data_IF_138770830896
#
_entry.id   IF_138770830896
#
_cell.length_a   1.000
_cell.length_b   1.000
_cell.length_c   1.000
_cell.angle_alpha   90.00
_cell.angle_beta   90.00
_cell.angle_gamma   90.00
#
_symmetry.space_group_name_H-M   'P 1'
#
loop_
_entity.id
_entity.type
_entity.pdbx_description
1 polymer ?
#
# COMPACT_ATOMS: atom_id res chain seq x y z
N UNK A 1 9.98 -14.21 -11.07
CA UNK A 1 9.18 -13.45 -10.51
C UNK A 1 8.01 -13.57 -10.66
N UNK A 2 7.49 -14.34 -9.41
CA UNK A 2 6.38 -15.51 -9.32
C UNK A 2 5.05 -15.21 -10.24
N UNK A 3 4.85 -14.00 -10.93
CA UNK A 3 3.57 -14.20 -11.75
C UNK A 3 2.55 -15.00 -11.87
N UNK A 4 1.21 -15.00 -11.39
CA UNK A 4 -0.05 -15.96 -12.04
C UNK A 4 0.69 -16.31 -13.86
N UNK A 5 0.82 -17.57 -13.98
CA UNK A 5 1.27 -17.66 -15.73
C UNK A 5 0.00 -18.13 -16.32
N UNK A 6 -0.31 -17.12 -17.03
CA UNK A 6 -1.53 -17.31 -18.24
C UNK A 6 -0.76 -18.01 -19.21
N UNK A 7 -1.30 -19.12 -20.17
CA UNK A 7 -1.06 -20.16 -21.29
C UNK A 7 -2.10 -19.61 -21.97
N UNK A 8 -1.34 -18.48 -23.19
CA UNK A 8 -2.53 -18.40 -24.13
C UNK A 8 -2.73 -19.46 -24.97
N UNK A 9 -3.88 -19.99 -24.85
CA UNK A 9 -4.42 -21.47 -26.13
C UNK A 9 -3.85 -21.34 -27.59
N UNK A 10 -3.64 -20.05 -27.66
CA UNK A 10 -2.91 -20.17 -29.55
C UNK A 10 -1.11 -20.76 -29.63
N UNK A 11 -0.44 -20.86 -28.57
CA UNK A 11 0.78 -21.25 -28.59
C UNK A 11 0.52 -22.56 -27.59
N UNK A 12 0.19 -23.37 -27.74
CA UNK A 12 0.22 -24.63 -26.99
C UNK A 12 -0.16 -25.77 -27.60
N UNK A 13 0.44 -26.83 -28.09
CA UNK A 13 -0.22 -27.85 -28.97
C UNK A 13 -0.60 -29.04 -27.70
N UNK A 14 -0.60 -28.95 -26.62
CA UNK A 14 -0.98 -29.86 -25.70
C UNK A 14 -2.12 -29.53 -24.37
N UNK A 15 -3.59 -28.82 -25.58
CA UNK A 15 -4.86 -28.47 -25.73
C UNK A 15 -5.69 -29.19 -24.49
N UNK A 16 -5.71 -30.28 -25.65
CA UNK A 16 -6.33 -31.40 -25.13
C UNK A 16 -5.97 -32.03 -24.07
N UNK A 17 -4.71 -32.48 -23.47
CA UNK A 17 -4.32 -33.18 -22.50
C UNK A 17 -4.39 -32.24 -21.15
N UNK A 18 -4.04 -31.00 -21.19
CA UNK A 18 -4.75 -29.61 -20.10
C UNK A 18 -5.80 -30.16 -19.94
N UNK A 19 -6.51 -29.80 -20.73
CA UNK A 19 -8.39 -29.63 -21.06
C UNK A 19 -8.86 -31.02 -19.95
N UNK A 20 -8.19 -32.36 -20.19
CA UNK A 20 -8.28 -33.15 -19.35
C UNK A 20 -7.56 -33.47 -17.89
N UNK A 21 -6.86 -33.22 -17.52
CA UNK A 21 -6.30 -32.37 -16.19
C UNK A 21 -7.39 -32.25 -15.48
N UNK A 22 -8.12 -30.30 -15.81
CA UNK A 22 -8.57 -29.45 -15.78
C UNK A 22 -9.79 -30.29 -15.48
N UNK A 23 -10.41 -31.11 -16.29
CA UNK A 23 -11.59 -32.05 -15.54
C UNK A 23 -11.79 -32.60 -14.50
N UNK A 24 -10.32 -33.26 -14.06
CA UNK A 24 -10.31 -34.07 -12.80
C UNK A 24 -10.35 -33.86 -11.83
N UNK A 25 -10.32 -32.06 -11.64
CA UNK A 25 -10.29 -31.27 -10.92
C UNK A 25 -11.43 -30.95 -10.67
N UNK A 26 -12.00 -31.20 -8.51
CA UNK A 26 -12.84 -30.79 -8.04
C UNK A 26 -13.64 -29.37 -8.12
N UNK A 27 -14.89 -29.12 -8.18
CA UNK A 27 -14.85 -27.94 -7.91
C UNK A 27 -14.07 -27.09 -6.38
N UNK A 28 -14.13 -28.13 -5.41
CA UNK A 28 -13.86 -27.45 -4.38
C UNK A 28 -12.20 -27.24 -4.42
N UNK A 29 -11.92 -28.14 -4.75
CA UNK A 29 -10.11 -27.99 -5.14
C UNK A 29 -9.49 -26.66 -5.92
N UNK A 30 -10.79 -26.83 -7.07
CA UNK A 30 -10.49 -25.54 -8.06
C UNK A 30 -10.28 -24.40 -7.05
N UNK A 31 -11.94 -24.06 -6.09
CA UNK A 31 -12.06 -22.53 -5.63
C UNK A 31 -10.43 -22.46 -4.83
N UNK A 32 -10.07 -23.37 -4.03
CA UNK A 32 -9.18 -23.52 -3.12
C UNK A 32 -7.54 -23.22 -4.17
N UNK A 33 -7.34 -23.30 -5.08
CA UNK A 33 -6.12 -23.32 -6.13
C UNK A 33 -6.31 -21.56 -6.47
N UNK A 34 -7.62 -21.42 -7.11
CA UNK A 34 -8.47 -20.04 -7.25
C UNK A 34 -7.80 -19.04 -6.43
N UNK A 35 -8.51 -19.27 -4.96
CA UNK A 35 -8.27 -18.80 -3.75
C UNK A 35 -6.85 -18.36 -3.29
N UNK A 36 -5.86 -19.65 -3.40
CA UNK A 36 -4.54 -19.68 -3.70
C UNK A 36 -3.73 -18.28 -4.03
N UNK A 37 -4.11 -18.56 -5.51
CA UNK A 37 -3.95 -17.79 -6.53
C UNK A 37 -3.91 -16.60 -6.11
N UNK A 38 -4.92 -16.36 -5.93
CA UNK A 38 -5.78 -14.94 -6.13
C UNK A 38 -4.86 -14.47 -4.60
N UNK A 39 -4.87 -14.84 -3.43
CA UNK A 39 -4.00 -14.17 -2.00
C UNK A 39 -2.53 -13.73 -2.41
N UNK A 40 -1.95 -15.02 -3.05
CA UNK A 40 -0.29 -14.55 -3.64
C UNK A 40 -0.30 -13.43 -4.36
N UNK A 41 -0.76 -13.31 -5.28
CA UNK A 41 -1.48 -12.09 -6.61
C UNK A 41 -1.33 -11.02 -5.53
N UNK A 42 -2.90 -10.81 -4.79
CA UNK A 42 -2.61 -9.95 -4.56
C UNK A 42 -1.71 -9.14 -2.65
N UNK A 43 -1.23 -9.83 -2.83
CA UNK A 43 0.03 -10.28 -1.58
C UNK A 43 0.98 -9.36 -2.45
N UNK A 44 1.56 -9.67 -3.65
CA UNK A 44 2.43 -9.17 -4.19
C UNK A 44 2.27 -8.22 -4.79
N UNK A 45 1.04 -7.80 -5.81
CA UNK A 45 0.47 -6.08 -6.07
C UNK A 45 0.98 -5.30 -4.93
N UNK A 46 0.08 -5.57 -3.84
CA UNK A 46 0.16 -4.57 -2.63
C UNK A 46 1.70 -4.50 -2.14
N UNK A 47 2.83 -5.38 -2.32
CA UNK A 47 4.13 -5.28 -2.15
C UNK A 47 4.86 -4.08 -3.17
N UNK A 48 4.48 -4.11 -4.30
CA UNK A 48 4.63 -3.20 -5.70
C UNK A 48 4.19 -1.84 -4.84
N UNK A 49 2.78 -2.11 -4.59
CA UNK A 49 2.18 -0.57 -4.22
C UNK A 49 2.99 0.24 -3.10
N UNK A 50 3.38 -0.81 -1.61
CA UNK A 50 4.24 -0.14 -0.56
C UNK A 50 5.63 0.05 -1.33
N UNK A 51 6.16 -0.46 -2.30
CA UNK A 51 7.50 0.12 -3.39
C UNK A 51 7.28 1.30 -3.82
N UNK A 52 5.91 1.65 -4.74
CA UNK A 52 5.39 2.61 -4.89
C UNK A 52 5.56 4.24 -3.67
N UNK A 53 4.92 3.78 -3.16
CA UNK A 53 5.09 4.81 -1.73
C UNK A 53 6.26 5.13 -1.22
N UNK A 54 7.07 4.23 -0.91
CA UNK A 54 8.63 4.26 -0.49
C UNK A 54 8.74 5.10 -2.03
N UNK A 55 8.96 4.51 -2.98
CA UNK A 55 9.40 5.46 -4.12
C UNK A 55 9.29 6.56 -4.09
N UNK A 56 7.81 7.49 -3.77
CA UNK A 56 7.44 8.61 -4.12
C UNK A 56 8.43 9.52 -2.58
N UNK A 57 8.26 8.55 -1.35
CA UNK A 57 9.25 9.16 -0.59
C UNK A 57 10.38 10.05 -0.82
N UNK A 58 11.21 8.72 -1.40
CA UNK A 58 12.57 8.81 -2.07
C UNK A 58 12.88 9.85 -3.08
N UNK A 59 11.88 10.14 -4.12
CA UNK A 59 11.40 11.00 -5.13
C UNK A 59 11.62 12.18 -3.88
N UNK A 60 10.94 12.70 -3.20
CA UNK A 60 10.42 13.93 -2.62
C UNK A 60 12.41 13.96 -1.78
N UNK A 61 12.78 12.86 -1.22
CA UNK A 61 14.14 12.81 -0.74
C UNK A 61 15.65 13.09 -1.16
N UNK A 62 15.05 12.73 -2.70
CA UNK A 62 16.00 13.18 -3.53
C UNK A 62 16.15 14.45 -4.60
N UNK A 63 15.35 14.85 -4.01
CA UNK A 63 15.37 16.61 -4.51
C UNK A 63 15.57 17.46 -3.79
N UNK A 64 14.93 17.25 -2.40
CA UNK A 64 15.05 18.01 -1.25
C UNK A 64 15.91 17.61 -0.12
N UNK A 65 16.53 18.38 0.82
CA UNK A 65 17.15 18.20 1.92
C UNK A 65 15.55 18.72 2.98
N UNK A 66 15.73 17.47 4.03
CA UNK A 66 13.96 18.41 4.93
C UNK A 66 14.86 18.33 6.31
N UNK A 67 15.19 19.71 7.09
CA UNK A 67 15.34 20.01 8.11
C UNK A 67 14.49 20.04 9.26
N UNK A 68 14.51 19.50 10.81
CA UNK A 68 13.84 19.45 11.64
C UNK A 68 12.96 20.64 11.80
N UNK A 69 13.81 22.35 11.48
CA UNK A 69 13.49 23.37 11.78
C UNK A 69 12.33 23.61 10.69
N UNK A 70 11.91 22.65 9.33
CA UNK A 70 11.14 22.90 8.14
C UNK A 70 11.57 23.54 7.48
N UNK A 71 12.95 24.33 7.73
CA UNK A 71 13.75 24.53 6.47
C UNK A 71 13.96 23.57 5.57
N UNK A 72 13.42 23.92 4.00
CA UNK A 72 13.68 22.80 3.46
C UNK A 72 14.65 23.50 2.08
N UNK A 73 15.50 22.44 1.82
CA UNK A 73 16.65 23.11 0.36
C UNK A 73 16.51 22.43 -0.57
N UNK A 74 16.61 23.11 -1.44
CA UNK A 74 16.79 22.20 -3.09
C UNK A 74 18.03 21.45 -3.17
N UNK A 75 18.24 20.01 -3.92
CA UNK A 75 19.45 20.07 -3.96
C UNK A 75 19.74 20.14 -5.67
N UNK A 76 18.36 20.81 -6.31
CA UNK A 76 19.35 20.82 -7.71
C UNK A 76 19.11 22.74 -7.67
N UNK A 77 20.26 23.12 -7.72
CA UNK A 77 20.87 24.37 -7.77
C UNK A 77 20.21 25.65 -8.95
N UNK A 78 18.87 25.75 -9.47
CA UNK A 78 18.92 26.67 -10.48
C UNK A 78 17.19 26.38 -10.26
N UNK A 79 16.07 25.85 -9.39
CA UNK A 79 15.21 26.17 -9.29
C UNK A 79 14.74 28.22 -9.14
N UNK A 80 13.71 28.02 -9.73
CA UNK A 80 13.36 29.63 -9.39
C UNK A 80 12.34 29.30 -8.17
N UNK A 81 11.86 30.24 -7.56
CA UNK A 81 10.80 30.45 -6.05
C UNK A 81 9.48 29.29 -6.71
N UNK A 82 9.07 29.46 -7.92
CA UNK A 82 7.86 29.52 -8.52
C UNK A 82 8.28 28.01 -8.51
N UNK A 83 9.18 27.62 -9.27
CA UNK A 83 9.22 26.30 -9.29
C UNK A 83 10.14 25.16 -8.47
N UNK A 84 10.31 25.41 -7.17
CA UNK A 84 10.61 25.43 -6.01
C UNK A 84 8.88 24.91 -5.31
N UNK A 85 8.23 25.99 -5.85
CA UNK A 85 6.96 25.95 -4.64
C UNK A 85 5.83 24.98 -5.30
N UNK A 86 6.21 24.59 -6.75
CA UNK A 86 5.37 23.53 -7.26
C UNK A 86 5.94 22.55 -7.28
N UNK A 87 7.16 22.11 -7.64
CA UNK A 87 8.00 20.99 -7.25
C UNK A 87 7.94 20.16 -5.59
N UNK A 88 8.04 20.76 -4.72
CA UNK A 88 7.53 20.61 -3.52
C UNK A 88 6.22 19.93 -3.49
N UNK A 89 5.37 20.80 -3.83
CA UNK A 89 3.45 20.50 -3.38
C UNK A 89 3.60 19.03 -4.26
N UNK A 90 3.92 19.21 -5.42
CA UNK A 90 3.58 17.85 -6.47
C UNK A 90 4.07 17.15 -6.23
N UNK A 91 5.47 16.24 -5.53
CA UNK A 91 5.84 15.60 -5.22
C UNK A 91 5.10 14.91 -3.72
N UNK A 92 5.00 15.77 -2.87
CA UNK A 92 4.40 15.99 -1.54
C UNK A 92 2.51 15.58 -1.73
N UNK A 93 2.33 15.88 -3.10
CA UNK A 93 0.62 14.77 -3.59
C UNK A 93 1.12 13.57 -4.00
N UNK A 94 1.74 13.39 -4.29
CA UNK A 94 2.16 12.13 -5.00
C UNK A 94 2.29 11.11 -4.32
N UNK A 95 3.40 11.54 -3.38
CA UNK A 95 3.64 10.56 -1.98
C UNK A 95 2.16 10.08 -0.91
N UNK A 96 1.48 11.48 -0.76
CA UNK A 96 0.12 11.32 -0.12
C UNK A 96 -0.77 9.93 -1.38
N UNK A 97 -0.96 10.37 -2.33
CA UNK A 97 -1.61 9.84 -3.39
C UNK A 97 -0.90 8.11 -3.77
N UNK A 98 -0.15 7.74 -3.56
CA UNK A 98 0.61 6.67 -3.54
C UNK A 98 0.10 5.71 -2.26
N UNK A 99 0.41 6.62 -1.01
CA UNK A 99 0.12 5.92 0.55
C UNK A 99 -1.57 5.48 -0.04
N UNK A 100 -2.29 6.58 -0.43
CA UNK A 100 -4.04 6.48 0.04
C UNK A 100 -4.12 5.17 -1.49
N UNK A 101 -3.83 4.78 -2.17
CA UNK A 101 -3.97 4.09 -3.27
C UNK A 101 -3.55 3.22 -2.89
N UNK A 102 -2.41 2.38 -1.76
CA UNK A 102 -1.88 1.35 -0.94
C UNK A 102 -3.34 0.93 0.16
N UNK A 103 -3.21 1.72 0.68
CA UNK A 103 -4.42 1.84 1.79
C UNK A 103 -5.69 0.99 1.64
N UNK A 104 -6.18 1.81 0.30
CA UNK A 104 -7.30 1.28 -0.07
C UNK A 104 -7.32 0.05 -1.03
N UNK A 105 -6.52 -0.23 -1.80
CA UNK A 105 -5.66 -1.17 -1.99
C UNK A 105 -5.81 -2.63 -1.02
N UNK A 106 -5.34 -2.53 0.06
CA UNK A 106 -5.85 -2.78 1.20
C UNK A 106 -6.54 -3.76 2.17
N UNK A 107 -7.59 -2.47 1.93
CA UNK A 107 -9.10 -2.78 2.33
C UNK A 107 -9.61 -3.89 1.21
N UNK A 108 -9.79 -3.75 -0.01
CA UNK A 108 -10.21 -4.30 -1.04
C UNK A 108 -9.24 -5.74 -1.37
N UNK A 109 -7.95 -6.22 -0.79
CA UNK A 109 -7.98 -7.10 -0.59
C UNK A 109 -8.23 -7.93 0.84
N UNK A 110 -8.12 -7.66 1.60
CA UNK A 110 -8.80 -8.12 3.38
C UNK A 110 -10.06 -8.41 3.08
N UNK A 111 -11.23 -7.27 2.42
CA UNK A 111 -12.35 -7.90 2.35
C UNK A 111 -12.87 -8.97 1.50
N UNK A 112 -12.07 -9.14 0.65
CA UNK A 112 -12.18 -10.37 -0.24
C UNK A 112 -11.70 -11.77 0.41
N UNK A 113 -10.97 -11.72 1.17
CA UNK A 113 -10.85 -13.19 1.85
C UNK A 113 -10.95 -13.23 3.42
N UNK A 114 -11.86 -12.34 3.99
CA UNK A 114 -11.89 -12.10 5.36
C UNK A 114 -13.90 -12.21 5.58
N UNK A 115 -14.08 -13.01 6.56
CA UNK A 115 -15.74 -12.44 6.80
C UNK A 115 -16.04 -11.16 7.00
N UNK A 116 -17.48 -10.68 7.05
CA UNK A 116 -17.79 -9.34 7.41
C UNK A 116 -17.54 -9.16 8.69
N UNK A 117 -17.46 -9.83 9.39
CA UNK A 117 -17.38 -9.96 10.91
C UNK A 117 -15.30 -9.65 11.31
N UNK A 118 -14.54 -10.43 10.43
CA UNK A 118 -13.34 -10.20 10.82
C UNK A 118 -12.99 -8.88 10.24
N UNK A 119 -13.63 -9.01 8.80
CA UNK A 119 -13.07 -7.86 8.73
C UNK A 119 -13.47 -6.20 8.87
N UNK A 120 -14.52 -6.12 9.68
CA UNK A 120 -14.59 -5.31 10.43
C UNK A 120 -13.76 -4.81 11.28
N UNK A 121 -13.11 -6.59 12.26
CA UNK A 121 -12.50 -6.26 13.43
C UNK A 121 -11.08 -5.58 12.86
N UNK A 122 -11.04 -6.39 11.53
CA UNK A 122 -9.40 -5.53 10.76
C UNK A 122 -9.19 -4.25 10.42
N UNK A 123 -10.53 -3.91 9.75
CA UNK A 123 -10.61 -2.46 9.62
C UNK A 123 -10.56 -1.28 10.50
N UNK A 124 -10.97 -1.82 11.46
CA UNK A 124 -10.72 -1.20 13.05
C UNK A 124 -9.35 -1.11 13.17
N UNK A 125 -8.35 -2.41 13.71
CA UNK A 125 -7.65 -2.04 14.12
C UNK A 125 -6.64 -2.04 13.72
N UNK A 126 -6.69 -1.70 12.09
CA UNK A 126 -5.64 -1.62 11.31
C UNK A 126 -5.44 -0.31 10.61
N UNK A 127 -6.45 0.10 9.94
CA UNK A 127 -6.90 1.46 9.23
C UNK A 127 -7.48 2.47 10.00
N UNK A 128 -9.02 1.99 10.29
CA UNK A 128 -9.62 3.07 11.42
C UNK A 128 -9.23 3.67 12.64
N UNK A 129 -8.35 2.98 13.45
CA UNK A 129 -7.57 3.13 14.18
C UNK A 129 -6.87 4.29 14.03
N UNK A 130 -5.92 4.11 13.32
CA UNK A 130 -5.30 5.16 12.31
C UNK A 130 -5.46 6.63 12.31
N UNK A 131 -7.02 6.19 11.34
CA UNK A 131 -7.73 7.59 10.86
C UNK A 131 -8.48 8.17 12.24
N UNK A 132 -8.53 7.23 13.01
CA UNK A 132 -9.81 8.27 14.48
C UNK A 132 -8.25 8.85 15.32
N UNK A 133 -7.15 8.13 15.31
CA UNK A 133 -5.80 8.68 16.36
C UNK A 133 -5.21 9.15 16.16
N UNK A 134 -4.72 9.75 14.90
CA UNK A 134 -3.48 10.10 13.70
C UNK A 134 -4.04 11.34 13.29
N UNK A 135 -3.76 12.57 13.78
CA UNK A 135 -4.01 13.59 13.25
C UNK A 135 -3.10 13.98 11.93
N UNK A 136 -1.69 13.96 11.66
CA UNK A 136 -1.44 13.94 10.76
C UNK A 136 -1.78 12.97 9.69
N UNK A 137 -2.08 11.70 9.72
CA UNK A 137 -3.08 10.48 8.82
C UNK A 137 -3.76 11.22 8.70
N UNK A 138 -4.73 11.62 9.14
CA UNK A 138 -6.26 12.30 8.84
C UNK A 138 -6.08 13.02 8.08
N UNK A 139 -4.82 14.23 8.26
CA UNK A 139 -5.10 16.27 7.57
C UNK A 139 -3.90 15.77 5.85
N UNK A 140 -2.98 14.86 6.17
CA UNK A 140 -2.82 14.31 4.47
C UNK A 140 -3.66 14.43 3.71
N UNK A 141 -4.64 13.05 4.02
CA UNK A 141 -5.32 12.34 3.65
C UNK A 141 -6.62 13.46 2.70
N UNK A 142 -6.44 14.70 3.75
CA UNK A 142 -7.83 15.56 3.43
C UNK A 142 -7.10 16.58 2.56
N UNK A 143 -5.63 16.50 2.77
CA UNK A 143 -4.82 17.65 1.92
C UNK A 143 -4.31 16.94 0.19
N UNK A 144 -4.65 15.72 0.54
CA UNK A 144 -5.14 15.10 -1.33
C UNK A 144 -5.94 15.12 -1.70
N UNK A 145 -7.07 15.01 -0.85
CA UNK A 145 -8.56 16.22 -1.69
C UNK A 145 -8.35 17.50 -1.98
N UNK A 146 -7.73 18.37 -0.92
CA UNK A 146 -7.78 19.92 -1.11
C UNK A 146 -6.93 19.63 -2.83
N UNK A 147 -5.76 19.31 -2.91
CA UNK A 147 -5.17 19.47 -4.44
C UNK A 147 -6.12 18.87 -5.52
N UNK A 148 -6.91 17.91 -5.68
CA UNK A 148 -7.57 17.15 -6.26
C UNK A 148 -8.61 18.41 -6.97
N UNK A 149 -8.98 19.39 -5.68
CA UNK A 149 -9.53 20.60 -6.34
C UNK A 149 -8.67 21.83 -6.82
N UNK A 150 -7.85 21.49 -7.19
CA UNK A 150 -6.81 22.75 -7.75
C UNK A 150 -6.12 23.57 -6.63
N UNK A 151 -5.76 23.11 -5.41
CA UNK A 151 -5.46 24.08 -4.49
C UNK A 151 -3.84 23.38 -3.90
N UNK A 152 -3.17 24.23 -3.49
CA UNK A 152 -1.58 23.47 -3.21
C UNK A 152 -1.83 23.89 -1.85
N UNK A 153 -1.78 22.97 -0.84
CA UNK A 153 -1.85 22.63 0.69
C UNK A 153 -0.66 22.51 1.55
N UNK A 154 0.82 23.38 0.15
CA UNK A 154 1.63 23.22 1.41
C UNK A 154 2.59 24.77 1.16
N UNK A 155 2.25 25.56 1.63
CA UNK A 155 2.57 27.20 2.03
C UNK A 155 4.44 26.92 2.14
N UNK A 156 5.22 27.99 1.56
CA UNK A 156 6.81 28.62 1.46
C UNK A 156 6.93 29.71 1.79
N UNK A 157 7.73 30.09 3.35
CA UNK A 157 7.82 31.53 3.72
C UNK A 157 10.01 31.87 3.86
N UNK A 158 10.29 32.07 3.25
CA UNK A 158 11.98 31.88 3.88
C UNK A 158 12.51 30.72 4.14
N UNK A 159 12.15 30.00 2.45
CA UNK A 159 12.26 28.61 2.31
C UNK A 159 12.00 27.49 3.52
N UNK A 160 11.42 28.25 4.44
CA UNK A 160 10.29 26.96 5.69
C UNK A 160 8.96 26.77 5.01
N UNK A 161 8.59 25.27 5.00
CA UNK A 161 7.75 25.01 4.58
C UNK A 161 6.62 24.54 5.35
N UNK A 162 5.23 25.15 5.16
CA UNK A 162 4.25 25.12 6.27
C UNK A 162 2.89 24.52 5.98
N UNK A 163 2.25 24.06 6.86
CA UNK A 163 0.69 23.83 6.39
C UNK A 163 0.43 25.13 6.85
N UNK A 164 -0.32 26.07 6.51
CA UNK A 164 -1.47 27.49 6.80
C UNK A 164 -3.19 26.68 7.37
N UNK A 165 -3.45 26.80 8.16
CA UNK A 165 -4.74 26.08 8.49
C UNK A 165 -5.82 27.35 8.63
N UNK A 166 -5.38 28.96 8.25
CA UNK A 166 -6.13 29.29 7.68
C UNK A 166 -6.63 29.52 6.69
N UNK A 167 -5.70 29.47 5.95
CA UNK A 167 -6.06 29.60 4.40
C UNK A 167 -6.74 28.11 3.92
N UNK A 168 -6.65 26.81 4.89
CA UNK A 168 -7.00 25.66 4.49
C UNK A 168 -8.92 25.59 4.77
N UNK A 169 -8.96 26.67 6.28
CA UNK A 169 -10.60 26.51 6.52
C UNK A 169 -11.23 27.32 5.58
N UNK A 170 -10.32 28.45 4.72
CA UNK A 170 -11.05 29.56 4.31
C UNK A 170 -11.59 29.38 2.85
N UNK A 171 -10.68 28.03 2.52
CA UNK A 171 -10.74 27.73 0.97
C UNK A 171 -12.55 27.47 0.40
N UNK A 172 -12.68 28.53 -0.94
CA UNK A 172 -13.82 28.26 -1.48
C UNK A 172 -13.71 26.81 -2.41
N UNK A 173 -15.31 26.03 -1.96
CA UNK A 173 -15.69 24.83 -2.29
C UNK A 173 -14.53 23.48 -1.89
N UNK A 174 -13.63 23.70 -1.26
CA UNK A 174 -13.31 22.51 -0.20
C UNK A 174 -13.65 22.70 0.97
N UNK A 175 -14.86 21.13 0.93
CA UNK A 175 -15.46 20.79 2.26
C UNK A 175 -14.66 19.59 3.33
N UNK A 176 -14.21 20.32 4.61
CA UNK A 176 -13.66 19.26 5.40
C UNK A 176 -14.23 18.25 6.41
N UNK A 177 -14.25 17.25 6.64
CA UNK A 177 -15.26 16.78 7.57
C UNK A 177 -15.21 17.61 9.05
N UNK A 178 -16.83 17.46 9.09
CA UNK A 178 -16.77 17.71 10.49
C UNK A 178 -15.82 17.53 11.70
N UNK A 179 -15.18 16.57 11.95
CA UNK A 179 -14.47 16.18 12.83
C UNK A 179 -12.73 16.63 12.45
N UNK A 180 -12.63 16.75 11.59
CA UNK A 180 -11.15 17.40 10.73
C UNK A 180 -11.64 18.52 11.50
N UNK A 181 -12.42 19.87 10.33
CA UNK A 181 -12.52 21.01 10.82
C UNK A 181 -12.75 21.24 12.26
N UNK A 182 -13.04 20.79 13.21
CA UNK A 182 -13.28 21.26 14.55
C UNK A 182 -11.93 20.83 15.30
N UNK A 183 -11.17 19.91 14.80
CA UNK A 183 -9.94 19.66 15.64
C UNK A 183 -8.90 20.84 15.23
N UNK A 184 -9.14 21.11 13.65
CA UNK A 184 -8.26 22.19 13.40
C UNK A 184 -8.63 23.52 14.03
N UNK A 185 -10.12 23.93 14.17
CA UNK A 185 -10.26 25.17 14.50
C UNK A 185 -9.73 24.69 16.37
N UNK A 186 -9.70 23.75 17.48
CA UNK A 186 -9.04 23.38 18.52
C UNK A 186 -7.63 24.07 18.38
N UNK A 187 -7.12 23.11 17.52
CA UNK A 187 -5.43 23.37 16.89
C UNK A 187 -4.85 24.95 16.82
N UNK A 188 -5.88 25.48 15.98
CA UNK A 188 -5.52 27.17 15.87
C UNK A 188 -5.53 27.69 17.00
N UNK A 189 -6.94 28.10 17.89
CA UNK A 189 -6.84 28.47 18.91
C UNK A 189 -6.08 27.81 20.02
N UNK A 190 -5.34 26.95 20.36
CA UNK A 190 -4.30 26.15 20.71
C UNK A 190 -3.02 27.09 20.86
N UNK A 191 -2.42 27.05 19.56
CA UNK A 191 -1.63 27.39 18.71
C UNK A 191 -1.70 29.48 18.64
N UNK A 192 -2.62 29.91 18.51
CA UNK A 192 -2.99 31.21 19.16
C UNK A 192 -2.38 31.67 20.35
N UNK A 193 -3.23 30.81 21.14
CA UNK A 193 -3.28 30.97 22.69
C UNK A 193 -2.07 30.86 23.69
N UNK A 194 -1.25 29.56 22.88
CA UNK A 194 -0.33 29.87 23.53
C UNK A 194 1.39 30.60 22.90
N UNK A 195 1.20 30.72 21.47
CA UNK A 195 2.53 30.87 20.81
C UNK A 195 1.72 32.81 20.10
N UNK A 196 0.66 32.79 20.18
CA UNK A 196 0.55 34.64 19.65
C UNK A 196 1.27 34.16 17.81
N UNK A 197 1.02 33.41 17.69
CA UNK A 197 1.19 33.51 16.36
C UNK A 197 0.63 32.62 15.23
N UNK A 198 0.60 33.31 13.86
CA UNK A 198 -0.15 32.11 12.67
C UNK A 198 -0.45 31.36 13.01
N UNK A 199 -1.50 30.25 12.90
CA UNK A 199 -1.32 28.61 13.16
C UNK A 199 -1.15 28.21 12.28
N UNK A 200 0.15 27.64 12.43
CA UNK A 200 1.01 26.86 11.30
C UNK A 200 1.10 25.34 11.62
N UNK A 201 1.16 24.36 10.72
CA UNK A 201 1.59 23.30 11.24
C UNK A 201 2.98 22.62 9.98
N UNK A 202 3.83 22.52 11.36
CA UNK A 202 5.04 21.77 10.84
C UNK A 202 4.91 20.78 9.47
N UNK A 203 5.81 20.52 8.71
CA UNK A 203 5.70 19.72 7.15
C UNK A 203 6.16 19.22 7.62
N UNK A 204 7.58 18.72 7.86
CA UNK A 204 8.31 18.06 7.88
C UNK A 204 8.19 16.86 9.24
N UNK A 205 7.64 17.31 9.92
CA UNK A 205 7.00 16.57 11.56
C UNK A 205 5.72 15.76 10.44
N UNK A 206 5.16 16.30 10.09
CA UNK A 206 3.51 16.01 9.65
C UNK A 206 3.72 14.39 8.43
N UNK A 207 4.25 15.04 7.42
CA UNK A 207 5.46 14.03 6.74
C UNK A 207 5.91 12.69 7.43
N UNK A 208 6.64 12.97 8.50
CA UNK A 208 7.44 11.88 9.09
C UNK A 208 6.27 10.94 9.93
N UNK A 209 5.55 11.51 9.98
CA UNK A 209 4.71 10.72 11.09
C UNK A 209 3.69 9.70 9.85
N UNK A 210 2.76 10.76 9.04
CA UNK A 210 2.58 10.12 8.04
C UNK A 210 3.31 9.03 7.34
N UNK A 211 4.38 8.69 7.06
CA UNK A 211 5.08 7.94 6.58
C UNK A 211 5.02 6.88 7.65
N UNK A 212 5.47 7.05 8.77
CA UNK A 212 5.70 6.02 9.72
C UNK A 212 4.12 5.88 9.91
N UNK A 213 3.34 6.00 9.90
CA UNK A 213 1.87 5.20 9.98
C UNK A 213 1.33 4.70 8.80
N UNK A 214 2.03 4.83 7.20
CA UNK A 214 1.23 3.93 6.39
C UNK A 214 2.48 2.97 6.06
N UNK A 215 3.48 3.12 7.07
CA UNK A 215 4.20 2.33 6.97
C UNK A 215 4.26 0.54 7.64
N UNK A 216 3.85 1.38 8.70
CA UNK A 216 2.58 0.80 10.12
C UNK A 216 1.60 -0.12 9.41
N UNK A 217 0.25 0.73 8.71
CA UNK A 217 -0.95 -0.16 8.41
C UNK A 217 0.32 -1.41 7.09
N UNK A 218 0.74 -1.23 6.82
CA UNK A 218 1.59 -2.28 5.72
C UNK A 218 2.20 -2.89 6.22
N UNK A 219 2.74 -2.98 7.63
CA UNK A 219 3.27 -4.29 8.26
C UNK A 219 1.97 -5.27 8.81
N UNK A 220 1.24 -4.39 9.51
CA UNK A 220 0.14 -4.90 10.35
C UNK A 220 -0.83 -5.87 9.06
N UNK A 221 -1.08 -4.88 8.05
CA UNK A 221 -1.74 -5.62 6.58
C UNK A 221 -0.55 -7.23 6.93
N UNK A 222 0.46 -7.28 6.40
CA UNK A 222 1.32 -8.43 6.82
C UNK A 222 0.60 -9.31 7.51
N UNK A 223 0.92 -8.66 8.77
CA UNK A 223 0.55 -9.89 9.97
C UNK A 223 -0.89 -10.76 9.92
N UNK A 224 -2.14 -9.71 9.76
CA UNK A 224 -3.25 -10.20 9.09
C UNK A 224 -3.15 -10.90 8.03
N UNK A 225 -3.15 -11.15 6.99
CA UNK A 225 -2.40 -11.85 5.93
C UNK A 225 -2.31 -12.94 5.75
N UNK A 226 -1.33 -13.72 7.13
CA UNK A 226 -0.42 -14.40 7.35
C UNK A 226 -0.79 -15.66 7.41
N UNK A 227 -2.42 -15.60 8.60
CA UNK A 227 -2.74 -17.04 8.58
C UNK A 227 -3.79 -17.23 7.25
N UNK A 228 -4.33 -16.52 6.37
CA UNK A 228 -5.03 -16.94 5.08
C UNK A 228 -3.89 -17.32 4.16
N UNK A 229 -2.49 -16.66 4.02
CA UNK A 229 -2.04 -17.30 2.98
C UNK A 229 -1.84 -18.79 3.63
N UNK A 230 -1.07 -19.00 5.10
CA UNK A 230 -0.50 -20.05 5.22
C UNK A 230 -1.65 -21.43 5.30
N UNK A 231 -2.62 -21.25 5.64
CA UNK A 231 -3.63 -22.16 5.57
C UNK A 231 -3.94 -22.80 3.90
N UNK A 232 -4.45 -21.49 3.03
CA UNK A 232 -4.59 -21.99 1.38
C UNK A 232 -3.62 -22.60 1.13
N UNK A 233 -2.29 -22.37 1.69
CA UNK A 233 -0.78 -22.61 0.89
C UNK A 233 -0.78 -24.20 1.52
N UNK A 234 -1.11 -24.58 2.96
CA UNK A 234 -1.16 -26.10 3.35
C UNK A 234 -2.28 -27.01 2.56
N UNK A 235 -3.71 -26.57 2.42
CA UNK A 235 -4.65 -26.86 1.55
C UNK A 235 -4.33 -27.02 0.56
N UNK A 236 -3.73 -26.09 -0.62
CA UNK A 236 -3.11 -26.73 -1.81
C UNK A 236 -1.81 -27.52 -2.07
N UNK A 237 -1.23 -27.64 -0.73
CA UNK A 237 -0.03 -28.66 -0.48
C UNK A 237 -1.31 -30.27 -0.58
N UNK A 238 -1.86 -29.90 0.59
CA UNK A 238 -2.60 -31.18 0.42
C UNK A 238 -3.35 -31.87 -0.31
N UNK A 239 -3.82 -31.20 -1.09
CA UNK A 239 -4.55 -31.80 -2.36
C UNK A 239 -3.93 -32.22 -3.35
N UNK A 240 -2.44 -31.58 -4.04
CA UNK A 240 -1.38 -31.73 -4.68
C UNK A 240 -0.56 -33.07 -4.18
N UNK A 241 -0.79 -33.72 -2.56
CA UNK A 241 -0.52 -34.69 -2.35
C UNK A 241 -1.12 -36.12 -2.45
N UNK A 242 -2.81 -35.78 -1.88
CA UNK A 242 -4.15 -36.81 -2.49
C UNK A 242 -4.07 -36.97 -3.83
N UNK A 243 -3.92 -36.19 -4.68
CA UNK A 243 -4.25 -36.31 -5.63
C UNK A 243 -3.11 -35.89 -6.93
N UNK A 244 -2.31 -36.66 -7.18
CA UNK A 244 -1.07 -36.64 -7.75
C UNK A 244 -1.33 -36.45 -9.71
N UNK A 245 -2.47 -37.07 -9.74
CA UNK A 245 -3.23 -37.29 -10.96
C UNK A 245 -3.70 -35.36 -11.83
N UNK A 246 -3.40 -34.49 -10.72
CA UNK A 246 -3.44 -33.33 -10.80
C UNK A 246 -2.29 -32.55 -11.61
N UNK A 247 -1.44 -33.01 -11.91
CA UNK A 247 -0.34 -32.74 -12.26
C UNK A 247 -0.24 -33.15 -13.57
N UNK A 248 0.04 -32.01 -14.96
CA UNK A 248 0.50 -32.24 -16.59
C UNK A 248 1.61 -33.14 -15.89
N UNK A 249 1.62 -33.99 -17.29
CA UNK A 249 2.81 -34.54 -17.55
C UNK A 249 2.94 -34.43 -19.18
N UNK A 250 4.50 -33.93 -19.03
CA UNK A 250 5.36 -33.78 -20.32
C UNK A 250 5.21 -34.78 -21.33
N UNK A 251 5.64 -34.84 -22.51
CA UNK A 251 5.28 -35.97 -23.30
C UNK A 251 6.87 -36.59 -23.31
N UNK A 252 7.58 -36.03 -22.50
CA UNK A 252 9.18 -36.11 -22.25
C UNK A 252 8.76 -37.47 -20.79
N UNK A 253 7.89 -37.42 -20.38
CA UNK A 253 7.43 -38.13 -19.32
C UNK A 253 7.97 -38.03 -17.92
N UNK A 254 8.32 -36.22 -18.28
CA UNK A 254 8.77 -35.55 -16.65
C UNK A 254 7.32 -34.86 -16.00
N UNK A 255 7.01 -34.69 -14.99
CA UNK A 255 5.94 -34.13 -14.47
C UNK A 255 6.18 -32.77 -14.29
N UNK A 256 5.06 -31.91 -15.06
CA UNK A 256 5.19 -30.47 -14.86
C UNK A 256 5.55 -29.77 -13.36
N UNK A 257 6.12 -28.39 -13.48
CA UNK A 257 5.87 -28.04 -11.89
C UNK A 257 4.60 -26.98 -12.47
N UNK A 258 4.05 -26.37 -13.44
CA UNK A 258 2.95 -26.01 -13.38
C UNK A 258 1.41 -26.89 -12.96
N UNK A 259 0.71 -26.27 -12.49
CA UNK A 259 -0.84 -26.93 -12.27
C UNK A 259 -1.63 -26.07 -12.60
N UNK A 260 -2.10 -26.69 -13.71
CA UNK A 260 -3.49 -25.98 -14.80
C UNK A 260 -4.98 -26.51 -13.98
N UNK A 261 -5.83 -25.19 -13.42
CA UNK A 261 -7.34 -25.44 -12.70
C UNK A 261 -7.75 -25.09 -13.40
N UNK A 262 -7.81 -23.72 -14.57
CA UNK A 262 -9.18 -23.20 -14.81
C UNK A 262 -8.32 -23.03 -16.40
N UNK A 263 -9.62 -23.23 -17.08
CA UNK A 263 -10.25 -22.70 -18.79
C UNK A 263 -10.93 -21.69 -18.72
N UNK A 264 -10.58 -20.18 -19.50
CA UNK A 264 -11.52 -19.37 -19.35
C UNK A 264 -12.22 -19.19 -20.53
N UNK A 265 -11.45 -20.51 -21.67
CA UNK A 265 -11.98 -20.20 -23.09
C UNK A 265 -11.25 -19.45 -23.74
N UNK A 266 -10.19 -18.84 -23.25
CA UNK A 266 -8.77 -17.80 -24.02
C UNK A 266 -7.32 -18.29 -23.33
N UNK A 267 -7.12 -18.36 -22.10
CA UNK A 267 -6.25 -19.15 -21.44
C UNK A 267 -6.13 -19.81 -20.67
N UNK A 268 -5.37 -21.01 -20.15
CA UNK A 268 -4.79 -22.08 -19.42
C UNK A 268 -4.72 -21.10 -17.74
N UNK A 269 -5.34 -21.05 -16.78
CA UNK A 269 -5.08 -20.41 -15.79
C UNK A 269 -4.17 -21.45 -14.65
N UNK A 270 -2.71 -21.27 -14.89
CA UNK A 270 -2.44 -22.08 -13.94
C UNK A 270 -1.06 -21.59 -12.39
N UNK A 271 -0.51 -22.41 -11.71
CA UNK A 271 0.36 -21.87 -10.82
C UNK A 271 1.81 -22.83 -11.21
N UNK A 272 2.71 -22.13 -10.49
CA UNK A 272 3.90 -23.49 -10.54
C UNK A 272 3.97 -24.03 -9.03
N UNK A 273 3.70 -25.12 -8.99
CA UNK A 273 3.44 -25.86 -7.89
C UNK A 273 4.90 -25.69 -6.94
N UNK A 274 5.69 -25.44 -7.55
CA UNK A 274 7.58 -25.56 -6.59
C UNK A 274 7.59 -24.19 -6.39
N UNK A 275 6.31 -22.58 -6.59
CA UNK A 275 7.25 -21.51 -6.09
C UNK A 275 6.33 -21.72 -3.86
N UNK A 276 7.83 -20.97 -3.76
CA UNK A 276 7.69 -21.08 -2.18
C UNK A 276 7.20 -19.62 -1.64
N UNK A 277 5.71 -19.79 -1.54
CA UNK A 277 4.73 -18.05 -1.35
C UNK A 277 5.06 -17.73 0.44
N UNK A 278 5.40 -18.56 0.93
CA UNK A 278 5.97 -18.73 2.15
C UNK A 278 7.18 -17.75 2.35
N UNK A 279 8.02 -18.49 1.78
CA UNK A 279 9.37 -17.61 1.74
C UNK A 279 9.08 -16.28 0.97
N UNK A 280 8.57 -16.07 0.15
CA UNK A 280 8.34 -14.85 -0.85
C UNK A 280 8.03 -13.71 0.67
N UNK A 281 6.72 -14.07 1.22
CA UNK A 281 6.19 -13.59 2.38
C UNK A 281 7.21 -13.33 3.33
N UNK A 282 7.60 -14.52 3.86
CA UNK A 282 8.76 -13.88 4.81
C UNK A 282 9.71 -13.01 4.54
N UNK A 283 9.74 -12.90 3.06
CA UNK A 283 11.36 -12.13 2.90
C UNK A 283 10.53 -10.68 3.06
N UNK A 284 9.40 -10.40 2.07
CA UNK A 284 9.14 -8.79 2.21
C UNK A 284 8.49 -8.74 3.87
N UNK A 285 8.03 -9.34 4.50
CA UNK A 285 7.81 -9.34 5.94
C UNK A 285 9.16 -8.90 6.61
N UNK A 286 10.43 -9.13 6.55
CA UNK A 286 11.91 -8.97 7.10
C UNK A 286 12.03 -7.81 6.31
N UNK A 287 11.96 -7.07 5.21
CA UNK A 287 12.11 -6.35 4.75
C UNK A 287 11.50 -4.63 5.30
N UNK A 288 10.12 -5.14 5.37
CA UNK A 288 9.20 -4.14 5.86
C UNK A 288 9.61 -3.60 7.49
N UNK A 289 9.98 -4.78 8.14
CA UNK A 289 9.85 -4.78 9.76
C UNK A 289 11.38 -3.37 9.43
N UNK A 290 12.41 -3.94 8.65
CA UNK A 290 13.82 -3.08 8.75
C UNK A 290 13.52 -1.62 8.37
N UNK A 291 12.42 -2.17 7.07
CA UNK A 291 11.99 -0.37 6.99
C UNK A 291 11.55 0.77 7.98
N UNK A 292 10.31 0.07 8.78
CA UNK A 292 9.11 0.52 9.72
C UNK A 292 10.67 0.83 11.41
N UNK A 293 11.76 -0.04 11.61
CA UNK A 293 12.38 0.19 12.88
C UNK A 293 13.02 1.50 11.75
N UNK A 294 13.51 1.62 11.12
CA UNK A 294 14.29 2.67 10.65
C UNK A 294 13.51 3.89 10.61
N UNK A 295 12.28 4.01 10.27
CA UNK A 295 11.49 4.96 9.87
C UNK A 295 10.64 5.32 11.79
N UNK A 296 10.67 4.68 12.49
CA UNK A 296 10.51 4.79 13.91
C UNK A 296 11.83 5.58 14.54
N UNK A 297 12.76 5.26 13.95
CA UNK A 297 13.94 5.54 15.08
C UNK A 297 14.41 7.26 14.22
N UNK A 298 14.26 7.77 12.63
CA UNK A 298 14.11 8.63 11.98
C UNK A 298 13.35 9.87 12.92
N UNK A 299 12.11 9.23 12.90
CA UNK A 299 11.02 9.85 13.48
C UNK A 299 11.08 10.88 14.93
N UNK A 300 11.50 9.48 16.03
CA UNK A 300 12.03 9.78 17.30
C UNK A 300 12.98 10.99 17.21
N UNK A 301 13.69 11.21 16.75
CA UNK A 301 14.76 12.22 16.57
C UNK A 301 14.18 13.39 16.04
N UNK A 302 12.72 13.50 14.88
CA UNK A 302 12.18 15.08 14.93
C UNK A 302 11.67 15.35 16.80
N UNK A 303 11.41 14.39 17.56
CA UNK A 303 10.17 14.51 18.34
C UNK A 303 11.74 15.05 19.80
N UNK A 304 13.01 15.25 19.56
CA UNK A 304 14.03 15.70 20.45
C UNK A 304 14.63 16.49 20.09
#
# INVERSE_FOLDING_TARGET
>A
MNKDRRFFLKDTEFQESIEQVITLISEVDNEIFSRYVEVTRHIMELNKLFYVFRYNLKNLLDHFVLNTNDLIESKDAQLSDDEYYYQINALTINFISSAKTLTDSIEVCMKSFLSAADFSSFKEKVISKQYDDKFSYRFLIHMRHYAQHGHLPINIHEQKAYFDLDEILSMPHFDLNRKLKNEIDELKADIYNQFGNMPYISYVFTIAEFNLIITEIYFKFLNEVKPILVELNNKKNQILNEHPEYRFVNPDGSINAMIFYYNDGESFHCFNGNDNSIEMYASMKREVKKILKNETHQYNKLRI
#
